data_IF_081601212168
#
_entry.id   IF_081601212168
#
_cell.length_a   1.000
_cell.length_b   1.000
_cell.length_c   1.000
_cell.angle_alpha   90.00
_cell.angle_beta   90.00
_cell.angle_gamma   90.00
#
_symmetry.space_group_name_H-M   'P 1'
#
loop_
_entity.id
_entity.type
_entity.pdbx_description
1 polymer ?
#
# COMPACT_ATOMS: atom_id res chain seq x y z
N UNK A 1 -11.22 9.63 -1.93
CA UNK A 1 -11.15 10.54 -1.75
C UNK A 1 -12.00 11.54 -2.71
N UNK A 2 -13.53 11.02 -2.69
CA UNK A 2 -14.80 11.46 -3.04
C UNK A 2 -15.72 11.92 -1.71
N UNK A 3 -14.93 11.70 -0.13
CA UNK A 3 -15.55 11.91 1.04
C UNK A 3 -15.73 13.38 1.46
N UNK A 4 -14.69 14.02 0.87
CA UNK A 4 -14.23 15.39 1.70
C UNK A 4 -15.58 16.59 0.94
N UNK A 5 -15.52 15.81 -0.40
CA UNK A 5 -16.69 16.63 -1.20
C UNK A 5 -18.09 16.67 -1.00
N UNK A 6 -18.51 15.49 -0.39
CA UNK A 6 -20.07 14.93 0.09
C UNK A 6 -20.17 15.65 1.63
N UNK A 7 -19.06 15.54 2.34
CA UNK A 7 -18.95 16.21 3.45
C UNK A 7 -19.48 17.93 3.38
N UNK A 8 -18.71 18.92 2.33
CA UNK A 8 -18.94 20.28 2.26
C UNK A 8 -20.39 20.28 1.80
N UNK A 9 -21.16 19.83 1.18
CA UNK A 9 -22.56 19.81 0.68
C UNK A 9 -23.69 19.38 1.26
N UNK A 10 -23.41 18.36 2.41
CA UNK A 10 -24.70 17.53 3.03
C UNK A 10 -24.40 17.37 4.38
N UNK A 11 -23.04 17.63 5.02
CA UNK A 11 -22.55 17.97 6.41
C UNK A 11 -22.01 16.31 7.19
N UNK A 12 -21.22 15.90 7.95
CA UNK A 12 -20.56 15.32 7.89
C UNK A 12 -21.69 13.63 8.05
N UNK A 13 -23.09 13.82 8.81
CA UNK A 13 -23.76 13.06 8.69
C UNK A 13 -24.34 12.22 7.02
N UNK A 14 -24.28 13.35 6.49
CA UNK A 14 -24.29 12.53 4.95
C UNK A 14 -23.37 12.18 4.49
N UNK A 15 -22.18 12.42 4.54
CA UNK A 15 -20.98 11.61 4.19
C UNK A 15 -20.92 10.23 4.91
N UNK A 16 -21.00 9.96 6.27
CA UNK A 16 -20.86 8.96 6.81
C UNK A 16 -22.35 7.82 6.53
N UNK A 17 -23.30 8.83 6.00
CA UNK A 17 -24.58 7.79 5.25
C UNK A 17 -24.14 7.13 4.10
N UNK A 18 -23.87 8.00 3.24
CA UNK A 18 -23.58 7.80 1.79
C UNK A 18 -22.47 6.73 2.23
N UNK A 19 -21.31 6.43 3.34
CA UNK A 19 -20.59 5.16 3.18
C UNK A 19 -21.03 3.96 3.63
N UNK A 20 -22.35 4.08 4.49
CA UNK A 20 -23.34 3.21 4.47
C UNK A 20 -24.10 2.31 3.58
N UNK A 21 -24.36 2.66 2.63
CA UNK A 21 -24.84 2.50 0.96
C UNK A 21 -23.82 1.04 0.97
N UNK A 22 -22.86 1.61 0.57
CA UNK A 22 -21.95 0.25 -0.37
C UNK A 22 -21.80 -0.89 0.46
N UNK A 23 -21.37 0.06 2.20
CA UNK A 23 -21.14 -1.55 2.96
C UNK A 23 -22.47 -2.37 3.29
N UNK A 24 -23.99 -1.88 3.27
CA UNK A 24 -25.17 -2.44 3.10
C UNK A 24 -25.26 -3.57 1.72
N UNK A 25 -25.08 -2.73 0.52
CA UNK A 25 -24.50 -3.62 -0.50
C UNK A 25 -23.99 -4.69 -0.62
N UNK A 26 -22.60 -4.48 -0.44
CA UNK A 26 -21.17 -5.89 -0.17
C UNK A 26 -22.24 -6.68 0.99
N UNK A 27 -23.12 -6.38 2.01
CA UNK A 27 -23.33 -7.29 2.94
C UNK A 27 -24.78 -7.65 2.52
N UNK A 28 -25.69 -7.86 1.71
CA UNK A 28 -26.78 -8.05 1.01
C UNK A 28 -25.86 -9.08 -0.01
N UNK A 29 -24.69 -8.49 -0.60
CA UNK A 29 -24.46 -9.48 -1.86
C UNK A 29 -23.61 -10.66 -1.29
N UNK A 30 -22.90 -10.28 -0.25
CA UNK A 30 -22.46 -11.38 0.65
C UNK A 30 -23.56 -12.23 0.77
N UNK A 31 -24.45 -12.20 1.74
CA UNK A 31 -25.76 -12.87 2.18
C UNK A 31 -26.45 -13.66 0.81
N UNK A 32 -26.56 -13.52 -0.17
CA UNK A 32 -27.17 -13.26 -1.23
C UNK A 32 -26.40 -14.61 -2.57
N UNK A 33 -25.09 -13.96 -2.31
CA UNK A 33 -24.23 -14.72 -3.67
C UNK A 33 -23.23 -15.64 -2.85
N UNK A 34 -22.78 -16.03 -1.75
CA UNK A 34 -22.30 -16.47 -0.54
C UNK A 34 -23.00 -17.25 0.02
N UNK A 35 -23.29 -18.41 -0.58
CA UNK A 35 -23.96 -20.26 -0.44
C UNK A 35 -22.67 -20.58 0.93
N UNK A 36 -23.06 -20.78 1.99
CA UNK A 36 -22.26 -21.68 2.47
C UNK A 36 -21.79 -22.52 1.95
N UNK A 37 -20.68 -23.02 1.65
CA UNK A 37 -19.96 -24.29 1.31
C UNK A 37 -20.45 -25.95 2.57
N UNK A 38 -20.29 -26.73 1.85
CA UNK A 38 -20.90 -27.88 2.47
C UNK A 38 -19.78 -27.64 4.21
N UNK A 39 -20.28 -27.43 5.08
CA UNK A 39 -19.87 -27.06 6.70
C UNK A 39 -19.17 -28.41 6.42
N UNK A 40 -18.00 -28.40 6.30
CA UNK A 40 -16.74 -29.32 7.10
C UNK A 40 -17.09 -28.81 8.44
N UNK A 41 -17.79 -30.08 9.24
CA UNK A 41 -17.68 -30.22 10.52
C UNK A 41 -16.15 -29.94 11.20
N UNK A 42 -15.87 -28.48 11.07
CA UNK A 42 -14.62 -28.39 12.29
C UNK A 42 -15.09 -29.00 13.57
N UNK A 43 -15.26 -30.26 13.89
CA UNK A 43 -15.53 -30.99 15.05
C UNK A 43 -14.06 -30.79 15.66
N UNK A 44 -12.90 -30.75 14.54
CA UNK A 44 -11.69 -30.40 15.40
C UNK A 44 -11.83 -28.58 15.06
N UNK A 45 -12.82 -27.77 15.63
CA UNK A 45 -12.87 -26.39 15.75
C UNK A 45 -11.50 -26.04 16.75
N UNK A 46 -10.21 -25.38 15.94
CA UNK A 46 -9.32 -25.95 16.69
C UNK A 46 -9.19 -24.83 18.00
N UNK A 47 -9.05 -25.35 19.00
CA UNK A 47 -8.50 -25.34 20.38
C UNK A 47 -7.20 -24.82 20.31
N UNK A 48 -6.62 -24.38 19.42
CA UNK A 48 -5.79 -23.41 19.33
C UNK A 48 -6.12 -22.29 19.85
N UNK A 49 -5.41 -22.25 21.61
CA UNK A 49 -5.54 -20.99 22.24
C UNK A 49 -4.66 -20.05 21.37
N UNK A 50 -5.13 -18.74 21.32
CA UNK A 50 -3.78 -17.74 21.44
C UNK A 50 -2.68 -17.88 21.51
N UNK A 51 -2.32 -18.48 22.40
CA UNK A 51 -0.62 -18.76 23.10
C UNK A 51 -0.27 -20.11 22.30
N UNK A 52 -0.87 -20.70 21.07
CA UNK A 52 -0.59 -21.95 20.43
C UNK A 52 -0.03 -21.20 19.24
N UNK A 53 -0.90 -20.24 18.89
CA UNK A 53 -0.14 -19.15 17.78
C UNK A 53 0.53 -18.48 17.93
N UNK A 54 0.90 -17.74 19.27
CA UNK A 54 2.23 -17.23 19.52
C UNK A 54 3.20 -17.76 19.78
N UNK A 55 2.86 -18.82 20.67
CA UNK A 55 3.93 -19.71 20.15
C UNK A 55 4.70 -20.86 18.89
N UNK A 56 4.10 -20.58 18.23
CA UNK A 56 4.28 -20.92 16.41
C UNK A 56 5.35 -20.51 15.86
N UNK A 57 6.69 -20.98 15.82
CA UNK A 57 7.95 -20.76 15.27
C UNK A 57 7.76 -19.86 13.96
N UNK A 58 7.58 -20.82 13.25
CA UNK A 58 6.65 -20.65 12.13
C UNK A 58 6.17 -19.47 11.68
N UNK A 59 5.23 -18.90 12.05
CA UNK A 59 4.56 -17.71 12.05
C UNK A 59 4.99 -16.41 12.36
N UNK A 60 6.15 -16.63 13.34
CA UNK A 60 6.59 -15.39 13.54
C UNK A 60 7.79 -14.84 12.19
N UNK A 61 7.99 -15.44 11.37
CA UNK A 61 9.08 -14.95 9.99
C UNK A 61 7.96 -14.30 8.89
N UNK A 62 7.02 -15.19 8.95
CA UNK A 62 5.60 -14.91 7.95
C UNK A 62 5.23 -13.87 8.50
N UNK A 63 4.61 -13.42 9.33
CA UNK A 63 4.30 -12.38 10.09
C UNK A 63 5.30 -10.95 10.25
N UNK A 64 6.52 -11.55 10.60
CA UNK A 64 7.20 -10.18 10.13
C UNK A 64 7.60 -9.82 8.89
N UNK A 65 7.75 -11.11 7.90
CA UNK A 65 7.75 -10.46 6.72
C UNK A 65 6.26 -9.53 6.09
N UNK A 66 5.21 -9.86 6.40
CA UNK A 66 3.87 -9.68 6.26
C UNK A 66 3.83 -7.86 6.89
N UNK A 67 4.77 -7.83 7.74
CA UNK A 67 4.67 -6.25 8.89
C UNK A 67 5.51 -5.19 8.30
N UNK A 68 7.03 -5.94 7.56
CA UNK A 68 7.54 -5.49 6.71
C UNK A 68 7.23 -4.92 5.53
N UNK A 69 6.46 -5.26 4.65
CA UNK A 69 5.98 -5.00 3.29
C UNK A 69 4.77 -4.06 3.53
N UNK A 70 3.78 -4.47 4.30
CA UNK A 70 3.28 -3.73 4.56
C UNK A 70 3.20 -2.00 5.66
N UNK A 71 4.53 -1.82 5.64
CA UNK A 71 4.93 -0.91 6.66
C UNK A 71 5.61 -0.12 5.62
N UNK A 72 6.49 -0.72 4.63
CA UNK A 72 7.55 -0.16 3.67
C UNK A 72 5.99 0.28 2.68
N UNK A 73 4.86 -0.45 2.56
CA UNK A 73 4.34 -0.40 1.26
C UNK A 73 3.47 1.31 1.67
N UNK A 74 3.06 1.24 3.25
CA UNK A 74 2.44 2.11 3.81
C UNK A 74 2.81 3.69 3.58
N UNK A 75 4.55 3.50 4.12
CA UNK A 75 5.08 4.34 4.06
C UNK A 75 5.23 5.07 2.47
N UNK A 76 5.86 4.36 1.40
CA UNK A 76 5.87 4.95 0.59
C UNK A 76 4.84 5.86 -0.47
N UNK A 77 3.38 4.78 -0.03
CA UNK A 77 2.58 5.55 -0.04
C UNK A 77 1.99 6.82 0.25
N UNK A 78 2.08 7.00 1.76
CA UNK A 78 2.23 8.89 2.41
C UNK A 78 2.71 9.77 1.75
N UNK A 79 4.45 9.05 1.85
CA UNK A 79 5.13 10.44 1.13
C UNK A 79 5.48 10.06 0.67
N UNK A 80 5.45 9.51 -1.12
CA UNK A 80 5.58 9.63 -2.05
C UNK A 80 5.20 10.61 -2.96
N UNK A 81 3.83 11.57 -2.81
CA UNK A 81 3.23 13.11 -3.12
C UNK A 81 4.10 13.95 -2.36
N UNK A 82 4.45 14.05 -0.88
CA UNK A 82 5.00 15.06 -0.65
C UNK A 82 6.76 15.24 -0.83
N UNK A 83 7.11 13.64 -1.68
CA UNK A 83 8.63 14.05 -2.35
C UNK A 83 8.77 14.45 -3.17
N UNK A 84 7.38 14.26 -4.17
CA UNK A 84 7.55 15.05 -5.72
C UNK A 84 6.63 16.45 -5.56
N UNK A 85 6.48 16.74 -4.65
CA UNK A 85 6.40 18.56 -4.68
C UNK A 85 7.98 18.96 -3.83
N UNK A 86 7.96 18.38 -2.79
CA UNK A 86 8.77 19.26 -2.11
C UNK A 86 10.55 18.90 -2.29
N UNK A 87 10.76 17.93 -2.88
CA UNK A 87 11.94 17.25 -3.23
C UNK A 87 12.46 17.38 -5.12
N UNK A 88 11.31 17.26 -5.81
CA UNK A 88 11.46 16.76 -7.19
C UNK A 88 10.73 18.21 -8.02
N UNK A 89 10.28 19.48 -7.07
CA UNK A 89 9.58 20.73 -7.62
C UNK A 89 8.24 20.41 -8.24
N UNK A 90 7.77 18.99 -8.21
CA UNK A 90 6.55 18.84 -9.30
C UNK A 90 5.22 19.27 -8.78
N UNK A 91 4.55 19.68 -9.79
CA UNK A 91 3.26 20.80 -9.64
C UNK A 91 2.29 19.56 -8.80
N UNK A 92 1.48 19.91 -7.82
CA UNK A 92 0.38 19.26 -7.03
C UNK A 92 -0.42 18.43 -7.95
N UNK A 93 -0.94 18.96 -8.98
CA UNK A 93 -1.38 17.79 -10.22
C UNK A 93 -0.54 17.01 -10.50
N UNK A 94 0.23 16.83 -10.86
CA UNK A 94 1.46 16.48 -11.44
C UNK A 94 1.78 15.19 -10.44
N UNK A 95 1.81 15.57 -9.26
CA UNK A 95 2.20 14.49 -8.08
C UNK A 95 1.31 13.78 -8.04
N UNK A 96 0.07 14.35 -7.88
CA UNK A 96 -1.60 13.81 -7.81
C UNK A 96 -1.53 12.78 -8.85
N UNK A 97 -1.24 12.87 -10.33
CA UNK A 97 -1.22 12.08 -11.11
C UNK A 97 -0.36 11.09 -11.01
N UNK A 98 0.71 10.76 -11.01
CA UNK A 98 2.09 10.16 -10.86
C UNK A 98 1.42 8.93 -9.86
N UNK A 99 0.83 9.30 -8.40
CA UNK A 99 0.48 9.15 -7.32
C UNK A 99 -0.47 7.97 -7.92
N UNK A 100 -1.36 8.46 -8.25
CA UNK A 100 -3.02 7.79 -9.08
C UNK A 100 -2.16 6.50 -9.65
N UNK A 101 -1.44 7.04 -10.85
CA UNK A 101 -0.99 5.72 -11.45
C UNK A 101 -0.61 4.59 -10.84
N UNK A 102 0.57 5.04 -9.23
CA UNK A 102 1.06 3.88 -8.90
C UNK A 102 -0.02 3.21 -7.96
N UNK A 103 -1.14 4.04 -7.99
CA UNK A 103 -2.36 3.32 -7.30
C UNK A 103 -3.09 2.85 -8.00
N UNK A 104 -3.26 2.79 -9.01
CA UNK A 104 -4.15 2.38 -10.34
C UNK A 104 -3.36 0.77 -11.16
N UNK A 105 -1.79 0.94 -10.99
CA UNK A 105 -0.81 -0.27 -10.89
C UNK A 105 -0.78 -1.18 -10.20
N UNK A 106 -0.83 -0.82 -8.75
CA UNK A 106 -1.48 -1.55 -7.64
C UNK A 106 -2.26 -2.54 -7.47
N UNK A 107 -3.99 -1.95 -7.45
CA UNK A 107 -4.81 -2.44 -8.01
C UNK A 107 -4.78 -3.36 -8.91
N UNK A 108 -4.62 -3.25 -10.25
CA UNK A 108 -4.35 -4.51 -11.58
C UNK A 108 -3.12 -5.30 -10.83
N UNK A 109 -1.92 -5.09 -10.11
CA UNK A 109 -1.04 -6.19 -9.88
C UNK A 109 -1.29 -7.26 -9.07
N UNK A 110 -2.22 -6.93 -7.75
CA UNK A 110 -2.96 -7.80 -6.61
C UNK A 110 -3.69 -9.40 -7.88
N UNK A 111 -4.62 -8.99 -8.59
CA UNK A 111 -5.51 -10.22 -9.03
C UNK A 111 -3.83 -10.49 -10.32
N UNK A 112 -3.14 -10.03 -10.61
CA UNK A 112 -2.43 -10.67 -11.64
C UNK A 112 -1.24 -11.11 -10.97
N UNK A 113 -0.53 -11.04 -9.33
CA UNK A 113 0.12 -11.55 -8.93
C UNK A 113 -0.19 -13.06 -7.89
N UNK A 114 -1.80 -12.44 -8.03
CA UNK A 114 -2.59 -14.09 -7.52
C UNK A 114 -2.74 -15.02 -8.48
N UNK A 115 -3.06 -14.60 -9.71
CA UNK A 115 -3.02 -15.72 -11.37
C UNK A 115 -1.65 -16.35 -11.35
N UNK A 116 -0.61 -15.32 -11.18
CA UNK A 116 0.44 -16.09 -11.20
C UNK A 116 0.89 -16.60 -10.06
N UNK A 117 0.25 -16.64 -8.85
CA UNK A 117 0.99 -17.22 -7.85
C UNK A 117 0.08 -18.59 -7.76
N UNK A 118 -1.16 -18.48 -8.16
CA UNK A 118 -2.20 -20.15 -8.43
C UNK A 118 -1.37 -21.12 -9.35
N UNK A 119 -1.28 -20.71 -10.25
CA UNK A 119 -0.58 -21.43 -11.57
C UNK A 119 1.08 -22.11 -11.31
N UNK A 120 1.63 -21.70 -10.27
CA UNK A 120 2.98 -22.58 -9.92
C UNK A 120 2.98 -23.26 -9.00
N UNK A 121 2.16 -23.37 -8.29
CA UNK A 121 1.46 -24.52 -6.70
C UNK A 121 2.84 -24.34 -6.23
N UNK A 122 4.13 -23.35 -5.77
CA UNK A 122 4.70 -23.14 -4.94
C UNK A 122 4.52 -22.02 -4.99
N UNK A 123 4.31 -21.56 -3.40
CA UNK A 123 3.71 -19.86 -2.89
C UNK A 123 4.92 -19.59 -2.09
N UNK A 124 5.80 -20.39 -1.69
CA UNK A 124 7.03 -20.03 -0.84
C UNK A 124 8.25 -18.95 -1.44
N UNK A 125 9.10 -19.50 -2.52
CA UNK A 125 9.87 -18.99 -3.37
C UNK A 125 9.57 -17.60 -4.16
N UNK A 126 7.75 -17.55 -4.36
CA UNK A 126 7.70 -16.26 -5.28
C UNK A 126 7.47 -15.33 -4.03
N UNK A 127 6.75 -15.44 -2.75
CA UNK A 127 6.92 -14.41 -2.31
C UNK A 127 8.19 -14.09 -1.35
N UNK A 128 8.99 -14.83 -1.30
CA UNK A 128 10.55 -14.06 -1.03
C UNK A 128 11.31 -13.55 -2.29
N UNK A 129 11.06 -13.79 -3.21
CA UNK A 129 11.19 -13.26 -4.47
C UNK A 129 10.97 -11.80 -4.41
N UNK A 130 9.26 -11.55 -4.33
CA UNK A 130 8.79 -10.82 -4.64
C UNK A 130 9.27 -10.01 -2.89
N UNK A 131 9.38 -10.14 -2.04
CA UNK A 131 10.35 -9.65 -0.50
C UNK A 131 11.48 -8.85 -1.15
N UNK A 132 12.00 -9.49 -1.18
CA UNK A 132 13.96 -9.53 -1.92
C UNK A 132 13.75 -8.91 -2.64
N UNK A 133 13.37 -8.27 -3.64
CA UNK A 133 12.60 -7.04 -4.94
C UNK A 133 12.33 -5.94 -4.17
N UNK A 134 11.02 -6.01 -3.57
CA UNK A 134 11.07 -4.72 -2.48
C UNK A 134 12.13 -4.26 -1.84
N UNK A 135 12.46 -5.28 -0.89
CA UNK A 135 13.51 -4.83 -0.08
C UNK A 135 14.68 -3.76 -1.10
N UNK A 136 15.04 -4.38 -2.00
CA UNK A 136 16.26 -3.94 -3.21
C UNK A 136 15.80 -2.49 -3.42
N UNK A 137 14.43 -2.54 -4.29
CA UNK A 137 13.53 -1.36 -4.35
C UNK A 137 13.36 -0.48 -3.32
N UNK A 138 13.51 -0.52 -1.54
CA UNK A 138 13.53 0.43 -1.03
C UNK A 138 15.19 0.73 -1.06
N UNK A 139 16.12 -0.04 -0.51
CA UNK A 139 17.51 0.17 -0.48
C UNK A 139 17.63 1.25 -1.66
N UNK A 140 17.68 0.41 -3.01
CA UNK A 140 17.70 1.36 -3.89
C UNK A 140 16.90 2.97 -3.76
N UNK A 141 16.11 3.10 -3.46
CA UNK A 141 15.55 4.32 -3.02
C UNK A 141 15.99 5.49 -1.88
N UNK A 142 16.26 4.56 -1.03
CA UNK A 142 16.95 5.09 -0.02
C UNK A 142 18.22 5.38 -0.50
N UNK A 143 19.25 4.72 -1.06
CA UNK A 143 20.78 5.67 -1.70
C UNK A 143 20.22 6.76 -2.68
N UNK A 144 19.30 6.52 -3.85
CA UNK A 144 19.34 7.53 -4.46
C UNK A 144 18.69 8.92 -4.38
N UNK A 145 17.80 8.69 -3.25
CA UNK A 145 17.27 10.15 -2.92
C UNK A 145 18.37 10.84 -2.02
N UNK A 146 18.78 10.95 -1.33
CA UNK A 146 20.43 11.81 -0.23
C UNK A 146 21.13 12.60 -1.72
N UNK A 147 21.47 11.22 -3.03
CA UNK A 147 22.14 11.96 -4.07
C UNK A 147 21.39 12.77 -4.90
N UNK A 148 19.73 12.55 -4.91
CA UNK A 148 19.43 13.48 -5.65
C UNK A 148 19.00 14.91 -5.17
N UNK A 149 18.82 14.54 -3.54
CA UNK A 149 18.87 15.96 -2.80
C UNK A 149 19.87 16.62 -2.32
N UNK A 150 21.49 16.29 -2.85
CA UNK A 150 22.36 17.00 -2.81
C UNK A 150 23.01 17.49 -3.99
N UNK A 151 22.60 16.74 -5.35
CA UNK A 151 22.51 17.50 -6.32
C UNK A 151 21.57 18.51 -6.44
N UNK A 152 20.46 18.46 -6.04
CA UNK A 152 19.57 19.33 -6.23
C UNK A 152 19.85 20.74 -5.23
N UNK A 153 20.14 20.61 -4.16
CA UNK A 153 20.67 20.88 -3.33
C UNK A 153 22.17 21.96 -3.56
N UNK A 154 22.77 21.57 -4.26
CA UNK A 154 24.20 21.75 -4.96
C UNK A 154 23.57 23.08 -6.22
N UNK A 155 22.45 22.33 -6.63
CA UNK A 155 22.27 23.14 -8.34
C UNK A 155 21.60 24.68 -7.87
N UNK A 156 20.22 24.40 -6.85
CA UNK A 156 20.29 25.83 -6.10
C UNK A 156 21.27 26.18 -5.60
N UNK A 157 21.99 25.76 -4.58
CA UNK A 157 23.23 26.86 -4.24
C UNK A 157 24.22 27.79 -5.27
N UNK A 158 24.36 26.62 -6.63
CA UNK A 158 24.82 27.64 -7.67
C UNK A 158 24.18 28.44 -8.26
N UNK A 159 22.67 28.08 -8.49
CA UNK A 159 21.99 28.98 -8.92
C UNK A 159 21.78 30.48 -8.21
N UNK A 160 21.85 30.38 -6.94
CA UNK A 160 21.47 31.63 -5.93
C UNK A 160 22.71 32.58 -5.83
N UNK A 161 24.12 31.07 -5.74
CA UNK A 161 25.04 31.66 -5.86
C UNK A 161 26.03 33.00 -6.68
N UNK A 162 24.97 32.78 -8.03
CA UNK A 162 25.16 33.61 -9.28
C UNK A 162 24.68 35.14 -8.99
N UNK A 163 23.84 35.17 -8.58
CA UNK A 163 22.87 36.09 -8.56
C UNK A 163 22.84 37.30 -7.37
N UNK A 164 24.34 37.04 -6.01
CA UNK A 164 25.11 38.06 -5.52
C UNK A 164 26.09 38.98 -6.08
N UNK A 165 26.41 38.98 -7.21
CA UNK A 165 27.42 39.28 -7.79
C UNK A 165 27.80 40.03 -8.81
N UNK A 166 25.97 41.52 -8.67
CA UNK A 166 25.94 42.19 -9.58
C UNK A 166 25.68 43.40 -9.07
#
# INVERSE_FOLDING_TARGET
>A
MLVPWIASLCGWRCAYGATAIPALLVLVLVAVFVFPGPTARSSDAASGTLGTVLTTRALWPFNLMVFFSYGGYFSFATFLPAFLVNVLGASVPEAGLITGLVTAGTIVSWPLAGWLSDRRGRRKPFTVFSQAASALACVAFAFLVPVLGLTGAAAVALATGSRSAA
#
